data_IF_259564597425
#
_entry.id   IF_259564597425
#
_cell.length_a   1.000
_cell.length_b   1.000
_cell.length_c   1.000
_cell.angle_alpha   90.00
_cell.angle_beta   90.00
_cell.angle_gamma   90.00
#
_symmetry.space_group_name_H-M   'P 1'
#
loop_
_entity.id
_entity.type
_entity.pdbx_description
1 polymer ?
#
# COMPACT_ATOMS: atom_id res chain seq x y z
N UNK A 1 16.72 -4.97 7.44
CA UNK A 1 15.95 -6.50 8.03
C UNK A 1 15.30 -5.63 9.10
N UNK A 2 13.90 -5.97 8.97
CA UNK A 2 12.81 -5.03 9.41
C UNK A 2 12.09 -5.72 10.46
N UNK A 3 12.04 -4.47 11.67
CA UNK A 3 12.15 -5.01 13.10
C UNK A 3 11.62 -6.06 14.14
N UNK A 4 10.50 -6.34 13.19
CA UNK A 4 9.60 -7.43 13.95
C UNK A 4 10.54 -8.82 13.86
N UNK A 5 11.30 -8.95 13.00
CA UNK A 5 11.89 -10.05 12.58
C UNK A 5 12.98 -10.41 13.81
N UNK A 6 13.54 -9.58 14.52
CA UNK A 6 14.27 -9.34 15.08
C UNK A 6 14.01 -9.59 16.35
N UNK A 7 12.78 -8.97 17.11
CA UNK A 7 12.05 -9.17 17.77
C UNK A 7 11.27 -10.28 18.18
N UNK A 8 11.04 -10.91 17.28
CA UNK A 8 10.65 -12.45 16.74
C UNK A 8 11.68 -13.75 17.12
N UNK A 9 12.85 -13.19 16.84
CA UNK A 9 13.81 -14.41 16.63
C UNK A 9 14.52 -14.11 18.37
N UNK A 10 14.48 -13.18 18.96
CA UNK A 10 14.77 -13.28 20.21
C UNK A 10 14.29 -14.12 21.42
N UNK A 11 13.06 -14.50 20.79
CA UNK A 11 11.97 -15.37 22.01
C UNK A 11 11.80 -16.73 21.37
N UNK A 12 12.41 -17.59 20.33
CA UNK A 12 12.41 -18.87 20.21
C UNK A 12 11.03 -19.61 20.22
N UNK A 13 10.30 -18.63 19.55
CA UNK A 13 8.61 -19.04 19.43
C UNK A 13 8.42 -18.96 17.94
N UNK A 14 7.73 -20.56 17.92
CA UNK A 14 7.75 -20.99 16.36
C UNK A 14 6.81 -20.42 15.45
N UNK A 15 7.43 -19.78 14.15
CA UNK A 15 7.05 -18.72 13.21
C UNK A 15 5.01 -18.92 13.54
N UNK A 16 4.13 -17.83 13.57
CA UNK A 16 2.84 -17.86 13.57
C UNK A 16 2.65 -17.48 11.75
N UNK A 17 1.70 -18.15 11.12
CA UNK A 17 1.65 -17.13 9.47
C UNK A 17 1.46 -16.02 9.63
N UNK A 18 2.22 -15.27 8.88
CA UNK A 18 1.61 -13.48 8.51
C UNK A 18 1.47 -13.33 7.33
N UNK A 19 0.02 -13.12 7.56
CA UNK A 19 -0.88 -12.93 6.42
C UNK A 19 -1.69 -11.26 6.79
N UNK A 20 -2.12 -10.39 5.36
CA UNK A 20 -3.00 -9.27 5.37
C UNK A 20 -4.10 -9.88 5.21
N UNK A 21 -4.76 -9.18 6.16
CA UNK A 21 -6.52 -8.95 6.65
C UNK A 21 -7.05 -8.13 6.51
N UNK A 22 -8.39 -7.69 5.93
CA UNK A 22 -9.51 -6.78 5.85
C UNK A 22 -10.27 -6.55 6.94
N UNK A 23 -10.54 -5.59 7.68
CA UNK A 23 -11.23 -5.39 8.95
C UNK A 23 -12.78 -5.08 8.20
N UNK A 24 -13.28 -6.14 8.50
CA UNK A 24 -14.95 -6.17 8.17
C UNK A 24 -15.94 -5.40 8.74
N UNK A 25 -15.56 -4.52 10.55
CA UNK A 25 -16.21 -4.09 10.83
C UNK A 25 -14.96 -3.17 11.88
N UNK A 26 -15.25 -2.02 12.49
CA UNK A 26 -14.74 -1.01 13.33
C UNK A 26 -14.19 -1.81 14.50
N UNK A 27 -13.08 -1.64 15.23
CA UNK A 27 -12.88 -2.00 16.21
C UNK A 27 -12.42 -1.25 17.43
N UNK A 28 -12.81 -0.78 18.50
CA UNK A 28 -12.45 -0.06 19.37
C UNK A 28 -12.00 -0.56 20.62
N UNK A 29 -11.18 -0.74 21.69
CA UNK A 29 -11.37 -1.49 23.11
C UNK A 29 -10.51 -0.10 24.18
N UNK A 30 -11.55 -0.14 24.69
CA UNK A 30 -10.79 0.40 26.43
C UNK A 30 -9.95 -0.51 27.36
N UNK A 31 -9.38 -1.57 26.52
CA UNK A 31 -8.53 -2.98 27.09
C UNK A 31 -7.19 -2.64 26.26
N UNK A 32 -6.52 -2.36 27.61
CA UNK A 32 -4.92 -2.04 27.01
C UNK A 32 -4.22 -3.72 26.21
N UNK A 33 -3.90 -3.75 24.80
CA UNK A 33 -3.25 -4.29 24.49
C UNK A 33 -4.02 -4.56 23.04
N UNK A 34 -5.27 -4.15 22.96
CA UNK A 34 -6.19 -4.27 21.66
C UNK A 34 -6.01 -3.88 20.74
N UNK A 35 -5.89 -4.26 19.67
CA UNK A 35 -5.52 -3.35 18.37
C UNK A 35 -7.13 -2.93 17.66
N UNK A 36 -6.76 -1.12 17.46
CA UNK A 36 -7.85 -0.53 17.10
C UNK A 36 -7.69 -0.45 15.55
N UNK A 37 -8.86 -0.34 14.84
CA UNK A 37 -8.85 -0.04 13.73
C UNK A 37 -10.57 -0.04 13.18
N UNK A 38 -10.46 0.63 11.96
CA UNK A 38 -11.84 0.76 11.33
C UNK A 38 -12.16 -0.04 10.08
N UNK A 39 -13.28 -0.53 9.68
CA UNK A 39 -13.97 -1.09 8.60
C UNK A 39 -13.42 -0.46 7.58
N UNK A 40 -12.77 -1.43 6.59
CA UNK A 40 -11.88 -1.79 5.27
C UNK A 40 -10.38 -1.72 5.70
N UNK A 41 -9.98 -1.14 6.48
CA UNK A 41 -8.58 -1.69 6.97
C UNK A 41 -7.94 -2.92 6.73
N UNK A 42 -6.60 -2.47 5.89
CA UNK A 42 -5.84 -3.51 5.85
C UNK A 42 -5.02 -3.80 7.01
N UNK A 43 -4.82 -5.07 7.45
CA UNK A 43 -3.92 -5.18 8.95
C UNK A 43 -2.64 -6.21 8.58
N UNK A 44 -1.65 -6.45 9.32
CA UNK A 44 -1.00 -7.45 9.26
C UNK A 44 -1.10 -7.77 10.12
N UNK A 45 -1.55 -9.87 9.79
CA UNK A 45 -1.89 -10.39 10.95
C UNK A 45 -0.78 -11.44 11.15
N UNK A 46 -0.93 -12.13 12.41
CA UNK A 46 -0.01 -13.11 12.87
C UNK A 46 -0.97 -13.95 13.21
N UNK A 47 -1.18 -15.46 12.50
CA UNK A 47 -2.17 -16.66 13.09
C UNK A 47 -1.13 -17.04 14.12
N UNK A 48 -1.27 -17.16 15.27
CA UNK A 48 -0.80 -17.56 16.36
C UNK A 48 -1.82 -18.75 16.71
N UNK A 49 -1.68 -19.66 16.62
CA UNK A 49 -2.29 -20.98 16.66
C UNK A 49 -2.78 -21.81 17.71
N UNK A 50 -2.53 -20.63 19.19
CA UNK A 50 -2.43 -20.76 20.61
C UNK A 50 -4.08 -20.37 21.38
N UNK A 51 -4.66 -19.69 20.40
CA UNK A 51 -5.78 -19.30 21.19
C UNK A 51 -7.32 -19.44 20.35
N UNK A 52 -8.38 -19.91 20.70
CA UNK A 52 -9.73 -20.59 19.50
C UNK A 52 -10.17 -19.24 19.44
N UNK A 53 -9.77 -17.77 19.32
CA UNK A 53 -10.87 -16.47 19.21
C UNK A 53 -9.76 -15.33 18.46
N UNK A 54 -8.44 -15.22 18.91
CA UNK A 54 -8.04 -13.92 19.07
C UNK A 54 -6.43 -14.06 18.35
N UNK A 55 -7.09 -13.08 17.48
CA UNK A 55 -5.59 -12.54 16.54
C UNK A 55 -4.54 -11.71 16.96
N UNK A 56 -3.83 -11.80 16.37
CA UNK A 56 -2.40 -10.56 16.86
C UNK A 56 -2.49 -9.72 15.69
N UNK A 57 -2.23 -8.44 16.02
CA UNK A 57 -1.84 -8.31 14.13
C UNK A 57 -1.29 -6.62 14.30
N UNK A 58 -0.97 -5.59 13.56
CA UNK A 58 -0.35 -4.61 13.37
C UNK A 58 -1.32 -3.39 12.32
N UNK A 59 -1.76 -1.86 12.55
CA UNK A 59 -1.89 -1.20 12.14
C UNK A 59 -0.73 -0.47 11.65
N UNK A 60 -0.09 -0.34 12.42
CA UNK A 60 1.45 0.69 12.44
C UNK A 60 2.74 -0.34 13.00
N UNK A 61 3.73 0.35 13.23
CA UNK A 61 4.85 0.41 14.22
C UNK A 61 4.40 0.37 15.28
N UNK A 62 3.64 1.11 15.71
CA UNK A 62 3.37 1.56 17.38
C UNK A 62 2.37 1.01 17.46
N UNK A 63 0.92 0.74 16.44
CA UNK A 63 -0.31 0.16 16.59
C UNK A 63 -0.37 -1.55 16.47
N UNK A 64 -0.31 -2.20 17.61
CA UNK A 64 -0.22 -3.78 17.35
C UNK A 64 -1.18 -3.96 18.94
N UNK A 65 -1.68 -5.06 18.78
CA UNK A 65 -2.53 -5.78 19.72
C UNK A 65 -3.13 -6.66 19.34
N UNK A 66 -3.82 -7.63 20.54
CA UNK A 66 -5.27 -8.76 19.79
C UNK A 66 -7.02 -7.84 19.79
N UNK A 67 -7.51 -8.46 18.25
CA UNK A 67 -8.45 -8.83 18.27
C UNK A 67 -9.55 -10.08 18.38
N UNK A 68 -10.70 -10.01 18.15
CA UNK A 68 -11.50 -11.02 18.03
C UNK A 68 -11.14 -11.59 16.46
N UNK A 69 -10.88 -12.80 15.95
CA UNK A 69 -10.74 -13.39 14.48
C UNK A 69 -11.87 -13.00 13.57
N UNK A 70 -13.15 -12.87 13.71
CA UNK A 70 -14.11 -12.75 13.20
C UNK A 70 -14.26 -11.04 12.72
N UNK A 71 -13.30 -10.12 13.24
CA UNK A 71 -13.16 -9.01 13.27
C UNK A 71 -12.57 -8.66 11.33
N UNK A 72 -11.58 -9.82 11.00
CA UNK A 72 -10.92 -9.64 9.74
C UNK A 72 -11.47 -10.89 8.80
N UNK A 73 -11.27 -10.85 7.62
CA UNK A 73 -10.93 -12.12 6.44
C UNK A 73 -9.36 -11.71 5.97
N UNK A 74 -9.20 -12.88 5.77
CA UNK A 74 -7.78 -12.99 4.63
C UNK A 74 -8.12 -11.90 3.41
N UNK A 75 -6.91 -10.89 3.18
CA UNK A 75 -6.99 -10.00 2.25
C UNK A 75 -6.62 -10.62 0.94
N UNK A 76 -7.76 -10.44 0.07
CA UNK A 76 -7.77 -10.67 -1.39
C UNK A 76 -6.89 -9.62 -2.10
N UNK A 77 -6.41 -9.84 -3.59
CA UNK A 77 -6.38 -8.97 -4.52
C UNK A 77 -6.81 -7.59 -4.79
N UNK A 78 -8.43 -7.79 -4.96
CA UNK A 78 -9.07 -6.16 -4.62
C UNK A 78 -8.89 -5.35 -3.44
N UNK A 79 -8.63 -6.23 -2.35
CA UNK A 79 -8.71 -5.07 -0.82
C UNK A 79 -7.31 -4.53 -0.67
N UNK A 80 -6.64 -4.71 -1.39
CA UNK A 80 -5.08 -3.85 -1.60
C UNK A 80 -5.44 -2.24 -1.56
N UNK A 81 -4.02 -1.89 -1.65
CA UNK A 81 -3.64 -0.53 -1.74
C UNK A 81 -4.07 -0.25 -3.15
N UNK A 82 -5.16 0.46 -3.67
CA UNK A 82 -6.23 0.28 -4.90
C UNK A 82 -6.04 2.17 -5.24
N UNK A 83 -6.25 2.37 -6.36
CA UNK A 83 -6.38 3.95 -6.76
C UNK A 83 -6.55 4.42 -8.44
N UNK A 84 -6.75 5.33 -8.85
CA UNK A 84 -6.98 6.07 -9.85
C UNK A 84 -5.75 6.83 -10.03
N UNK A 85 -4.50 6.67 -10.92
CA UNK A 85 -3.27 7.40 -10.71
C UNK A 85 -3.32 7.89 -12.31
N UNK A 86 -2.41 9.24 -12.39
CA UNK A 86 -1.92 9.37 -14.16
C UNK A 86 -0.76 9.17 -13.96
N UNK A 87 -0.44 7.95 -15.28
CA UNK A 87 1.19 7.57 -15.45
C UNK A 87 1.46 8.01 -16.67
N UNK A 88 2.49 8.79 -16.47
CA UNK A 88 3.59 8.97 -17.95
C UNK A 88 3.70 7.51 -18.71
N UNK A 89 3.37 7.48 -20.17
CA UNK A 89 3.88 6.71 -20.99
C UNK A 89 5.81 6.62 -20.86
N UNK A 90 6.27 5.50 -21.10
CA UNK A 90 7.59 5.14 -21.57
C UNK A 90 8.06 5.81 -22.82
N UNK A 91 7.77 5.83 -23.83
CA UNK A 91 7.82 6.09 -24.91
C UNK A 91 7.34 7.56 -25.35
N UNK A 92 5.51 7.47 -25.78
CA UNK A 92 5.01 8.88 -26.38
C UNK A 92 5.14 10.08 -25.13
N UNK A 93 5.59 9.49 -23.95
CA UNK A 93 5.52 10.64 -22.58
C UNK A 93 3.95 11.00 -22.61
N UNK A 94 3.04 10.30 -23.40
CA UNK A 94 1.43 10.81 -22.62
C UNK A 94 1.11 10.50 -21.18
N UNK A 95 0.32 11.26 -20.79
CA UNK A 95 -0.57 10.43 -19.14
C UNK A 95 -1.80 10.36 -19.77
N UNK A 96 -2.02 9.00 -19.06
CA UNK A 96 -2.76 7.70 -18.94
C UNK A 96 -3.58 7.64 -18.03
N UNK A 97 -4.54 8.24 -17.15
CA UNK A 97 -5.56 7.45 -16.36
C UNK A 97 -5.26 5.85 -15.91
N UNK A 98 -4.83 5.41 -14.85
CA UNK A 98 -4.65 3.94 -14.79
C UNK A 98 -5.29 3.78 -13.76
N UNK A 99 -6.00 2.48 -13.16
CA UNK A 99 -6.45 1.96 -11.94
C UNK A 99 -5.30 1.23 -10.96
N UNK A 100 -4.47 1.61 -10.40
CA UNK A 100 -3.20 1.00 -9.78
C UNK A 100 -3.60 0.16 -8.61
N UNK A 101 -2.74 -0.95 -7.95
CA UNK A 101 -3.21 -1.98 -7.28
C UNK A 101 -1.64 -2.31 -6.99
N UNK A 102 -1.52 -2.03 -5.94
CA UNK A 102 -0.58 -2.06 -4.88
C UNK A 102 -0.23 -3.35 -4.23
N UNK A 103 0.19 -4.70 -4.30
CA UNK A 103 0.04 -5.90 -3.94
C UNK A 103 1.57 -5.66 -2.30
N UNK A 104 1.36 -5.73 -1.47
CA UNK A 104 2.61 -5.70 -0.29
C UNK A 104 2.90 -7.30 -0.27
N UNK A 105 1.82 -8.39 0.07
CA UNK A 105 2.65 -9.65 -0.11
C UNK A 105 3.61 -10.09 -1.41
N UNK A 106 3.31 -9.66 -2.40
CA UNK A 106 3.77 -10.25 -3.88
C UNK A 106 5.18 -9.39 -3.35
N UNK A 107 4.88 -7.69 -3.14
CA UNK A 107 5.72 -6.86 -3.81
C UNK A 107 5.47 -6.48 -4.97
N UNK A 108 4.48 -6.13 -5.18
CA UNK A 108 3.92 -5.73 -7.26
C UNK A 108 3.26 -4.84 -6.78
N UNK A 109 3.55 -3.89 -7.85
CA UNK A 109 2.87 -2.57 -8.42
C UNK A 109 1.86 -2.92 -9.86
N UNK A 110 0.62 -3.48 -9.90
CA UNK A 110 0.05 -2.93 -11.26
C UNK A 110 -0.66 -2.28 -11.21
N UNK A 111 -0.70 -2.09 -12.90
CA UNK A 111 -1.63 -1.12 -13.66
C UNK A 111 -2.76 -1.55 -14.79
N UNK A 112 -4.05 -1.25 -14.50
CA UNK A 112 -5.34 -2.00 -15.03
C UNK A 112 -5.99 -0.96 -15.86
N UNK A 113 -6.49 -0.79 -17.13
CA UNK A 113 -7.45 0.18 -17.92
C UNK A 113 -8.65 -0.12 -16.77
N UNK A 114 -9.23 -0.61 -15.70
CA UNK A 114 -10.38 0.17 -14.87
C UNK A 114 -10.19 -1.18 -13.65
N UNK A 115 -11.15 -1.43 -12.71
CA UNK A 115 -11.17 -1.96 -11.77
C UNK A 115 -11.63 -3.44 -11.96
N UNK A 116 -10.96 -4.50 -11.75
CA UNK A 116 -11.47 -5.95 -12.40
C UNK A 116 -11.02 -6.14 -13.96
N UNK A 117 -10.30 -5.19 -14.12
CA UNK A 117 -10.09 -5.93 -15.43
C UNK A 117 -8.36 -6.46 -15.66
N UNK A 118 -8.00 -7.22 -16.35
CA UNK A 118 -6.51 -7.48 -16.46
C UNK A 118 -5.57 -6.40 -16.81
N UNK A 119 -4.26 -7.03 -15.38
CA UNK A 119 -2.77 -6.31 -15.24
C UNK A 119 -2.88 -5.60 -17.03
N UNK A 120 -2.22 -4.73 -17.02
CA UNK A 120 -1.78 -4.26 -18.31
C UNK A 120 -0.45 -3.98 -18.19
N UNK A 121 0.08 -3.67 -16.85
CA UNK A 121 1.19 -4.48 -16.83
C UNK A 121 1.69 -4.61 -15.12
N UNK A 122 2.47 -5.23 -14.50
CA UNK A 122 3.03 -5.53 -13.06
C UNK A 122 4.65 -4.98 -13.24
N UNK A 123 4.65 -3.88 -12.02
CA UNK A 123 6.26 -3.41 -11.55
C UNK A 123 6.31 -4.30 -10.52
N UNK A 124 7.98 -4.90 -10.92
CA UNK A 124 8.35 -5.76 -9.41
C UNK A 124 8.87 -4.87 -8.34
N UNK A 125 7.96 -4.69 -7.65
CA UNK A 125 8.71 -3.77 -6.40
C UNK A 125 10.25 -4.28 -5.84
N UNK A 126 10.09 -5.73 -5.45
CA UNK A 126 11.49 -5.94 -5.47
C UNK A 126 12.91 -5.44 -6.00
N UNK A 127 12.72 -4.72 -7.00
CA UNK A 127 13.88 -3.99 -7.76
C UNK A 127 13.43 -2.57 -7.82
N UNK A 128 12.51 -1.99 -6.85
CA UNK A 128 12.27 -1.08 -6.83
C UNK A 128 13.42 -0.45 -6.00
N UNK A 129 14.08 0.76 -6.06
CA UNK A 129 15.45 1.53 -5.20
C UNK A 129 14.52 2.70 -4.40
N UNK A 130 13.61 3.40 -5.10
CA UNK A 130 12.88 4.22 -4.42
C UNK A 130 11.68 4.64 -4.87
N UNK A 131 10.68 5.31 -3.87
CA UNK A 131 9.28 6.34 -4.36
C UNK A 131 9.77 7.88 -3.35
N UNK A 132 9.33 8.57 -4.53
CA UNK A 132 10.00 10.00 -3.78
C UNK A 132 8.81 10.98 -4.38
N UNK A 133 8.75 11.84 -3.92
CA UNK A 133 8.17 13.17 -4.32
C UNK A 133 9.28 14.03 -5.83
N UNK A 134 8.40 14.53 -6.45
CA UNK A 134 9.49 14.85 -7.57
C UNK A 134 9.22 16.40 -7.35
N UNK A 135 10.83 16.82 -7.46
CA UNK A 135 10.86 18.40 -7.29
C UNK A 135 10.53 19.24 -8.54
N UNK A 136 10.60 20.42 -8.28
CA UNK A 136 10.26 21.25 -9.22
C UNK A 136 11.07 21.10 -10.85
N UNK A 137 12.16 20.84 -10.33
CA UNK A 137 13.45 20.83 -11.40
C UNK A 137 13.68 19.38 -11.83
N UNK A 138 13.29 18.40 -11.12
CA UNK A 138 12.93 16.81 -11.78
C UNK A 138 12.05 16.51 -13.00
N UNK A 139 10.87 17.54 -12.75
CA UNK A 139 9.95 17.74 -13.88
C UNK A 139 10.19 17.52 -14.98
N UNK A 140 9.89 16.52 -16.05
CA UNK A 140 10.72 16.41 -17.54
C UNK A 140 10.57 17.35 -18.22
N UNK A 141 11.48 18.19 -18.73
CA UNK A 141 11.51 19.10 -19.80
C UNK A 141 10.05 19.25 -20.57
N UNK A 142 9.67 20.44 -20.76
CA UNK A 142 8.52 20.84 -21.46
C UNK A 142 7.07 20.83 -20.90
N UNK A 143 7.11 19.89 -19.81
CA UNK A 143 5.04 19.26 -19.14
C UNK A 143 5.20 20.45 -17.67
N UNK A 144 5.02 21.66 -18.38
CA UNK A 144 5.10 22.87 -17.31
C UNK A 144 3.66 22.40 -16.68
N UNK A 145 2.38 21.87 -17.22
CA UNK A 145 1.20 21.82 -16.70
C UNK A 145 1.52 21.33 -15.03
N UNK A 146 2.48 19.96 -15.13
CA UNK A 146 2.61 19.08 -13.89
C UNK A 146 3.35 19.81 -12.86
N UNK A 147 3.63 21.22 -12.62
CA UNK A 147 4.31 21.48 -11.89
C UNK A 147 3.97 21.87 -10.08
N UNK A 148 2.38 22.13 -10.43
CA UNK A 148 1.93 22.61 -9.31
C UNK A 148 1.06 21.61 -9.02
N UNK A 149 1.14 20.33 -9.65
CA UNK A 149 -0.15 18.85 -9.31
C UNK A 149 0.88 17.83 -8.50
N UNK A 150 0.43 16.98 -7.69
CA UNK A 150 1.12 16.11 -6.37
C UNK A 150 1.69 15.16 -7.35
N UNK A 151 3.26 15.10 -7.92
CA UNK A 151 3.50 14.35 -8.58
C UNK A 151 4.29 13.41 -7.55
N UNK A 152 4.92 12.15 -8.18
CA UNK A 152 5.50 11.37 -7.19
C UNK A 152 6.46 10.57 -8.73
N UNK A 153 7.34 9.75 -8.44
CA UNK A 153 8.32 8.88 -9.02
C UNK A 153 8.37 7.48 -7.91
N UNK A 154 8.42 6.63 -8.82
CA UNK A 154 9.14 4.74 -8.58
C UNK A 154 10.29 4.75 -9.57
N UNK A 155 11.11 4.26 -8.89
CA UNK A 155 12.71 3.92 -9.67
C UNK A 155 12.83 3.04 -9.73
N UNK A 156 12.83 2.61 -11.01
CA UNK A 156 13.02 0.58 -11.57
C UNK A 156 14.30 0.43 -11.73
N UNK A 157 15.07 -0.61 -12.27
CA UNK A 157 16.20 -0.40 -13.01
C UNK A 157 15.72 -0.63 -14.34
N UNK A 158 14.46 -0.89 -15.21
CA UNK A 158 13.90 -0.73 -16.45
C UNK A 158 13.73 0.87 -16.61
N UNK A 159 13.45 1.82 -15.86
CA UNK A 159 12.86 3.05 -15.86
C UNK A 159 12.78 3.70 -14.34
N UNK A 160 12.22 5.02 -14.83
CA UNK A 160 11.36 5.76 -13.69
C UNK A 160 9.96 5.93 -14.27
N UNK A 161 9.17 5.64 -12.98
CA UNK A 161 7.50 5.58 -13.25
C UNK A 161 7.40 6.97 -12.61
N UNK A 162 7.16 8.08 -13.72
CA UNK A 162 6.26 9.29 -13.42
C UNK A 162 4.99 9.08 -12.93
N UNK A 163 4.28 9.50 -11.89
CA UNK A 163 2.87 9.28 -11.63
C UNK A 163 2.34 10.32 -10.85
N UNK A 164 0.98 10.73 -11.45
CA UNK A 164 0.67 11.93 -10.78
C UNK A 164 -0.85 11.55 -10.24
N UNK A 165 -1.25 11.80 -8.81
CA UNK A 165 -1.95 11.83 -7.88
C UNK A 165 -3.06 12.95 -8.57
N UNK A 166 -4.64 12.98 -7.72
CA UNK A 166 -5.53 14.28 -7.91
C UNK A 166 -5.32 15.10 -6.79
N UNK A 167 -4.90 14.56 -5.66
CA UNK A 167 -4.93 15.46 -4.37
C UNK A 167 -3.22 15.22 -4.18
N UNK A 168 -2.66 16.48 -3.08
CA UNK A 168 -1.37 15.89 -1.99
C UNK A 168 -2.02 14.97 -1.29
N UNK A 169 -2.62 14.82 -0.59
CA UNK A 169 -2.69 14.19 0.48
C UNK A 169 -3.21 12.11 -0.35
N UNK A 170 -3.57 12.18 -1.29
CA UNK A 170 -3.81 10.92 -2.18
C UNK A 170 -1.93 10.76 -2.68
N UNK A 171 -1.67 11.55 -3.00
CA UNK A 171 0.24 11.26 -3.16
C UNK A 171 1.34 10.78 -1.84
N UNK A 172 0.74 11.75 -1.26
CA UNK A 172 1.07 11.21 0.02
C UNK A 172 1.01 9.51 0.86
N UNK A 173 -0.37 9.48 0.76
CA UNK A 173 -0.87 7.49 0.71
C UNK A 173 0.04 6.64 0.13
N UNK A 174 -0.01 7.10 -1.37
CA UNK A 174 0.40 6.27 -2.03
C UNK A 174 2.44 6.36 -1.85
N UNK A 175 2.92 7.10 -1.21
CA UNK A 175 4.36 7.07 -1.49
C UNK A 175 4.58 6.48 -0.49
N UNK A 176 3.82 6.49 0.76
CA UNK A 176 4.22 6.32 2.43
C UNK A 176 3.58 4.55 1.89
N UNK A 177 2.53 4.24 1.59
CA UNK A 177 2.30 2.44 0.64
C UNK A 177 3.40 2.10 0.21
N UNK A 178 4.29 2.59 -0.95
CA UNK A 178 5.00 2.48 -1.65
C UNK A 178 6.08 1.86 -1.24
N UNK A 179 6.75 2.77 -0.24
CA UNK A 179 8.17 3.22 0.56
C UNK A 179 7.83 2.25 1.82
N UNK A 180 6.75 1.83 2.06
CA UNK A 180 6.33 0.62 2.80
C UNK A 180 6.99 -0.87 3.08
N UNK A 181 6.21 -1.14 1.21
CA UNK A 181 6.49 -1.82 0.39
C UNK A 181 8.39 -2.23 -0.18
N UNK A 182 8.56 -1.25 -0.61
CA UNK A 182 10.21 -1.22 -0.96
C UNK A 182 11.26 -1.58 0.41
N UNK A 183 10.91 -1.13 1.31
CA UNK A 183 11.84 -1.42 3.14
C UNK A 183 11.36 -2.51 3.59
N UNK A 184 10.53 -3.46 3.16
CA UNK A 184 9.78 -4.20 3.48
C UNK A 184 9.53 -3.99 5.01
N UNK A 185 8.53 -2.59 5.16
CA UNK A 185 8.01 -2.46 6.52
C UNK A 185 6.62 -2.47 6.60
N UNK A 186 5.95 -3.95 6.10
CA UNK A 186 4.73 -4.53 6.26
C UNK A 186 5.23 -5.40 7.88
N UNK A 187 6.34 -5.61 8.17
CA UNK A 187 6.42 -6.12 9.38
C UNK A 187 6.16 -4.65 10.30
N UNK A 188 5.92 -3.27 9.54
CA UNK A 188 6.60 -2.25 10.41
C UNK A 188 5.85 -0.80 9.70
N UNK A 189 4.47 -0.12 10.11
CA UNK A 189 4.08 1.37 9.87
C UNK A 189 2.85 1.36 8.39
N UNK A 190 2.03 1.38 9.15
CA UNK A 190 1.01 2.51 8.79
C UNK A 190 0.05 2.29 7.56
N UNK A 191 -1.11 1.63 7.35
CA UNK A 191 -2.61 2.25 6.59
C UNK A 191 -2.26 2.09 5.24
N UNK A 192 -2.66 1.04 4.82
CA UNK A 192 -3.31 0.64 3.85
C UNK A 192 -4.49 1.10 3.73
N UNK A 193 -4.70 2.13 2.87
CA UNK A 193 -6.37 2.18 2.50
C UNK A 193 -6.59 3.00 1.09
N UNK A 194 -7.13 3.14 0.19
CA UNK A 194 -7.58 4.22 -0.61
C UNK A 194 -9.27 3.92 0.07
N UNK A 195 -9.29 5.03 0.16
CA UNK A 195 -11.11 5.24 -0.03
C UNK A 195 -11.54 5.15 -1.76
N UNK A 196 -12.55 4.52 -1.58
CA UNK A 196 -13.50 4.60 -2.76
C UNK A 196 -13.61 5.80 -3.65
N UNK A 197 -12.53 5.55 -4.30
CA UNK A 197 -12.32 6.46 -5.80
C UNK A 197 -13.37 6.33 -6.99
N UNK A 198 -14.10 7.14 -6.91
CA UNK A 198 -14.49 7.55 -8.63
C UNK A 198 -13.19 7.87 -9.66
N UNK A 199 -13.40 7.24 -10.93
CA UNK A 199 -12.61 7.65 -11.85
C UNK A 199 -12.33 9.57 -11.86
N UNK A 200 -11.39 9.90 -11.67
CA UNK A 200 -11.47 11.18 -12.59
C UNK A 200 -12.44 11.72 -13.67
N UNK A 201 -13.33 12.14 -13.89
CA UNK A 201 -14.57 12.30 -15.15
C UNK A 201 -13.18 13.18 -16.09
N UNK A 202 -12.98 12.30 -17.08
CA UNK A 202 -12.36 13.12 -18.35
C UNK A 202 -12.79 14.24 -18.75
N UNK A 203 -12.74 15.49 -18.05
CA UNK A 203 -13.39 16.82 -18.37
C UNK A 203 -11.85 17.13 -19.43
N UNK A 204 -12.07 16.84 -20.52
CA UNK A 204 -11.65 17.71 -22.25
C UNK A 204 -12.23 19.36 -21.41
#
# INVERSE_FOLDING_TARGET
MSSVFLMMEAAGRKQGEVYLAVALQDHYSRQKGFLEFKKGQVLAVVDEKQDEGLLKGQTSLTQFGWFPNFFVRRAEDEDLFVGWIKKRGAIRKSWKVRWFQLNPSKKTLSYHEAPGTSALHVIDLHLATEATQIGVEDIPSGEKEYKSKPLFKLVTPERVWYMCADSEEQRLEWLEALQAVIQGMYSSSSVLRPARQTRPDMMG
#
